data_IF_802653014042
#
_entry.id   IF_802653014042
#
_cell.length_a   1.000
_cell.length_b   1.000
_cell.length_c   1.000
_cell.angle_alpha   90.00
_cell.angle_beta   90.00
_cell.angle_gamma   90.00
#
_symmetry.space_group_name_H-M   'P 1'
#
loop_
_entity.id
_entity.type
_entity.pdbx_description
1 polymer ?
#
# COMPACT_ATOMS: atom_id res chain seq x y z
N UNK A 1 -9.57 -35.94 -33.40
CA UNK A 1 -8.66 -35.24 -34.07
C UNK A 1 -8.85 -33.84 -33.60
N UNK A 2 -10.13 -33.21 -33.21
CA UNK A 2 -10.08 -31.79 -33.50
C UNK A 2 -9.38 -31.12 -32.17
N UNK A 3 -8.63 -32.00 -31.24
CA UNK A 3 -8.30 -31.79 -29.63
C UNK A 3 -6.85 -31.14 -29.44
N UNK A 4 -6.11 -31.94 -30.73
CA UNK A 4 -4.68 -32.02 -30.84
C UNK A 4 -4.72 -30.65 -31.58
N UNK A 5 -5.18 -30.16 -32.72
CA UNK A 5 -5.26 -29.20 -33.49
C UNK A 5 -5.19 -27.87 -32.10
N UNK A 6 -6.12 -27.55 -31.20
CA UNK A 6 -6.25 -26.60 -30.48
C UNK A 6 -5.18 -26.03 -29.61
N UNK A 7 -4.35 -27.51 -29.28
CA UNK A 7 -3.14 -27.77 -28.38
C UNK A 7 -2.13 -27.39 -28.82
N UNK A 8 -2.01 -27.66 -30.38
CA UNK A 8 -1.03 -26.81 -31.10
C UNK A 8 -0.68 -25.44 -31.74
N UNK A 9 -2.32 -25.07 -31.78
CA UNK A 9 -2.35 -23.58 -32.03
C UNK A 9 -2.44 -22.48 -31.02
N UNK A 10 -2.53 -23.32 -29.37
CA UNK A 10 -1.99 -22.65 -28.33
C UNK A 10 -0.74 -22.29 -27.43
N UNK A 11 0.37 -23.48 -28.61
CA UNK A 11 2.09 -23.67 -28.42
C UNK A 11 2.00 -22.40 -29.06
N UNK A 12 2.01 -22.55 -30.34
CA UNK A 12 1.72 -21.66 -31.43
C UNK A 12 2.10 -20.33 -31.20
N UNK A 13 0.62 -19.44 -30.54
CA UNK A 13 0.40 -18.45 -29.90
C UNK A 13 0.87 -17.88 -28.74
N UNK A 14 1.59 -19.45 -27.81
CA UNK A 14 2.16 -18.56 -26.99
C UNK A 14 3.82 -18.37 -27.43
N UNK A 15 4.02 -19.29 -28.35
CA UNK A 15 5.83 -18.79 -28.84
C UNK A 15 5.62 -17.75 -29.63
N UNK A 16 4.57 -17.04 -30.16
CA UNK A 16 4.50 -15.95 -31.19
C UNK A 16 4.78 -14.72 -29.83
N UNK A 17 4.11 -15.01 -28.60
CA UNK A 17 4.05 -14.01 -27.81
C UNK A 17 5.31 -13.90 -27.16
N UNK A 18 5.93 -15.08 -27.05
CA UNK A 18 7.45 -15.23 -26.35
C UNK A 18 8.57 -14.78 -27.44
N UNK A 19 8.74 -14.57 -28.36
CA UNK A 19 9.35 -13.98 -29.75
C UNK A 19 8.88 -12.37 -29.84
N UNK A 20 7.72 -11.96 -29.84
CA UNK A 20 7.10 -10.28 -29.03
C UNK A 20 7.55 -9.95 -27.91
N UNK A 21 7.56 -10.59 -26.83
CA UNK A 21 8.31 -9.99 -25.91
C UNK A 21 9.77 -10.06 -25.51
N UNK A 22 10.58 -10.71 -26.80
CA UNK A 22 12.27 -10.90 -26.95
C UNK A 22 12.30 -9.50 -27.72
N UNK A 23 11.68 -9.43 -28.67
CA UNK A 23 12.30 -8.45 -29.55
C UNK A 23 11.93 -7.59 -28.92
N UNK A 24 10.67 -6.75 -28.54
CA UNK A 24 10.80 -5.71 -27.49
C UNK A 24 11.44 -5.08 -26.28
N UNK A 25 12.05 -6.51 -25.75
CA UNK A 25 13.24 -6.41 -24.33
C UNK A 25 14.50 -6.16 -25.15
N UNK A 26 14.51 -6.18 -26.04
CA UNK A 26 16.12 -6.09 -26.67
C UNK A 26 15.95 -4.35 -27.58
N UNK A 27 14.57 -4.18 -27.93
CA UNK A 27 14.37 -2.75 -28.37
C UNK A 27 14.57 -1.92 -27.10
N UNK A 28 14.23 -2.47 -26.10
CA UNK A 28 14.09 -1.29 -25.34
C UNK A 28 15.49 -1.28 -24.49
N UNK A 29 16.26 -2.18 -24.58
CA UNK A 29 17.67 -2.50 -23.93
C UNK A 29 18.62 -1.56 -24.72
N UNK A 30 18.58 -1.34 -26.16
CA UNK A 30 19.14 -0.63 -26.94
C UNK A 30 18.79 0.76 -27.11
N UNK A 31 17.32 1.01 -26.63
CA UNK A 31 17.08 2.04 -25.84
C UNK A 31 17.70 3.06 -25.13
N UNK A 32 17.98 2.27 -23.91
CA UNK A 32 18.56 2.29 -22.52
C UNK A 32 20.20 2.80 -23.42
N UNK A 33 20.80 1.84 -23.83
CA UNK A 33 22.12 1.60 -23.75
C UNK A 33 22.33 3.10 -25.21
N UNK A 34 21.37 3.45 -25.67
CA UNK A 34 21.79 4.91 -26.88
C UNK A 34 21.60 6.16 -26.14
N UNK A 35 20.82 6.09 -24.95
CA UNK A 35 20.75 6.91 -23.64
C UNK A 35 21.92 7.23 -22.92
N UNK A 36 22.70 6.00 -23.33
CA UNK A 36 24.11 5.81 -22.06
C UNK A 36 23.41 5.13 -20.69
N UNK A 37 22.39 4.52 -20.93
CA UNK A 37 22.21 3.83 -19.63
C UNK A 37 22.38 2.59 -19.47
N UNK A 38 22.73 2.27 -17.72
CA UNK A 38 22.85 0.56 -18.64
C UNK A 38 21.53 -0.22 -18.11
N UNK A 39 20.81 -0.76 -18.70
CA UNK A 39 19.64 -1.49 -18.85
C UNK A 39 19.86 -2.22 -17.43
N UNK A 40 21.08 -3.21 -17.04
CA UNK A 40 20.87 -3.86 -16.05
C UNK A 40 20.80 -2.88 -14.55
N UNK A 41 20.86 -1.88 -14.79
CA UNK A 41 20.71 -0.74 -13.33
C UNK A 41 19.87 -0.25 -13.59
N UNK A 42 19.22 0.06 -14.79
CA UNK A 42 17.96 0.10 -14.53
C UNK A 42 16.91 -0.73 -14.05
N UNK A 43 16.78 -2.24 -14.65
CA UNK A 43 16.19 -3.12 -14.08
C UNK A 43 16.28 -3.44 -12.18
N UNK A 44 17.46 -3.08 -11.71
CA UNK A 44 17.78 -3.52 -10.02
C UNK A 44 17.32 -2.02 -9.75
N UNK A 45 17.80 -0.79 -10.07
CA UNK A 45 16.67 0.09 -9.98
C UNK A 45 15.31 0.11 -9.59
N UNK A 46 14.35 -0.27 -11.17
CA UNK A 46 12.87 -0.83 -10.74
C UNK A 46 12.81 -1.81 -9.95
N UNK A 47 13.60 -2.39 -10.08
CA UNK A 47 13.13 -3.91 -9.34
C UNK A 47 13.09 -3.53 -7.62
N UNK A 48 13.39 -2.47 -6.84
CA UNK A 48 13.69 -2.23 -5.90
C UNK A 48 12.68 -0.94 -5.78
N UNK A 49 11.38 -0.52 -6.46
CA UNK A 49 10.53 0.42 -6.46
C UNK A 49 9.17 -0.14 -6.27
N UNK A 50 8.37 -0.49 -5.35
CA UNK A 50 7.27 -0.53 -4.99
C UNK A 50 6.37 -0.94 -6.53
N UNK A 51 5.98 -1.37 -6.89
CA UNK A 51 4.95 -1.42 -8.10
C UNK A 51 3.30 -0.46 -7.97
N UNK A 52 2.74 -0.03 -9.24
CA UNK A 52 2.07 1.21 -8.82
C UNK A 52 1.00 0.20 -7.89
N UNK A 53 0.67 -1.35 -7.70
CA UNK A 53 -0.41 -2.00 -6.97
C UNK A 53 0.39 -1.95 -5.73
N UNK A 54 1.44 -2.46 -5.25
CA UNK A 54 1.81 -2.23 -3.96
C UNK A 54 2.43 -0.51 -2.92
N UNK A 55 2.01 -0.13 -4.14
CA UNK A 55 2.15 1.43 -3.82
C UNK A 55 0.63 1.88 -2.98
N UNK A 56 -0.22 1.62 -4.35
CA UNK A 56 -1.93 2.02 -4.05
C UNK A 56 -2.21 0.99 -2.57
N UNK A 57 -1.58 -0.81 -2.43
CA UNK A 57 -1.75 -1.21 -1.27
C UNK A 57 -1.21 -0.23 -0.01
N UNK A 58 0.10 -0.10 -0.21
CA UNK A 58 0.35 0.99 1.27
C UNK A 58 0.07 1.89 1.45
N UNK A 59 -0.65 2.43 0.48
CA UNK A 59 -1.71 3.44 0.84
C UNK A 59 -2.96 3.33 1.22
N UNK A 60 -3.57 2.62 1.12
CA UNK A 60 -4.76 1.82 1.67
C UNK A 60 -4.46 1.61 3.14
N UNK A 61 -3.86 0.58 3.23
CA UNK A 61 -3.31 0.16 4.79
C UNK A 61 -2.83 1.32 5.88
N UNK A 62 -2.34 2.36 5.38
CA UNK A 62 -2.13 4.20 5.80
C UNK A 62 -3.19 4.74 6.16
N UNK A 63 -3.60 4.70 5.14
CA UNK A 63 -5.11 5.36 5.84
C UNK A 63 -5.69 4.61 6.52
N UNK A 64 -6.24 3.25 6.71
CA UNK A 64 -6.78 2.33 7.64
C UNK A 64 -5.79 2.91 9.11
N UNK A 65 -4.64 2.77 9.10
CA UNK A 65 -4.17 2.98 10.10
C UNK A 65 -4.17 4.01 10.95
N UNK A 66 -4.27 5.01 10.04
CA UNK A 66 -4.80 6.51 10.50
C UNK A 66 -5.72 6.72 11.11
N UNK A 67 -7.10 6.41 10.50
CA UNK A 67 -8.15 6.01 10.98
C UNK A 67 -8.17 5.24 12.40
N UNK A 68 -7.89 3.97 12.67
CA UNK A 68 -8.11 3.46 13.60
C UNK A 68 -7.50 4.17 14.83
N UNK A 69 -6.44 4.93 14.66
CA UNK A 69 -5.91 5.55 15.57
C UNK A 69 -6.53 6.90 15.78
N UNK A 70 -7.27 7.58 14.94
CA UNK A 70 -8.11 8.66 14.95
C UNK A 70 -9.70 8.32 16.25
N UNK A 71 -9.76 7.00 15.67
CA UNK A 71 -11.23 6.52 16.35
C UNK A 71 -10.53 6.28 18.13
N UNK A 72 -9.42 5.46 18.42
CA UNK A 72 -8.69 5.26 19.68
C UNK A 72 -8.62 6.57 20.23
N UNK A 73 -8.26 7.28 19.34
CA UNK A 73 -7.91 8.90 20.08
C UNK A 73 -9.08 9.76 20.45
N UNK A 74 -10.43 9.38 19.79
CA UNK A 74 -11.54 9.73 20.39
C UNK A 74 -12.47 9.29 21.01
N UNK A 75 -12.01 7.85 21.37
CA UNK A 75 -12.69 7.34 22.26
C UNK A 75 -11.80 7.61 23.75
N UNK A 76 -10.60 7.35 23.62
CA UNK A 76 -9.57 8.27 25.01
C UNK A 76 -9.84 9.58 25.35
N UNK A 77 -10.06 10.50 24.47
CA UNK A 77 -10.53 11.59 25.13
C UNK A 77 -12.15 11.77 25.57
N UNK A 78 -12.60 10.89 25.03
CA UNK A 78 -14.16 10.90 26.04
C UNK A 78 -14.29 10.10 27.09
N UNK A 79 -13.33 9.05 27.12
CA UNK A 79 -13.04 7.88 28.34
C UNK A 79 -11.97 9.46 29.39
N UNK A 80 -11.48 10.05 29.17
CA UNK A 80 -11.21 11.01 29.91
C UNK A 80 -12.54 12.16 30.49
N UNK A 81 -13.18 12.35 29.29
CA UNK A 81 -13.77 13.46 29.95
C UNK A 81 -15.37 12.77 30.88
N UNK A 82 -15.25 11.65 30.81
CA UNK A 82 -15.94 10.63 31.52
C UNK A 82 -15.09 10.59 33.02
N UNK A 83 -13.90 10.39 33.10
CA UNK A 83 -13.30 10.68 34.47
C UNK A 83 -12.79 12.02 35.27
N UNK A 84 -13.55 12.75 34.75
CA UNK A 84 -13.00 14.00 35.73
C UNK A 84 -13.71 14.32 36.49
N UNK A 85 -13.26 14.13 37.92
CA UNK A 85 -13.69 13.98 39.00
C UNK A 85 -14.58 15.46 38.77
N UNK A 86 -15.61 14.98 39.54
CA UNK A 86 -16.56 16.23 40.05
C UNK A 86 -15.85 16.87 41.09
N UNK A 87 -15.33 18.07 40.69
CA UNK A 87 -14.24 19.07 41.56
C UNK A 87 -15.24 19.77 42.04
N UNK A 88 -15.36 19.30 43.48
CA UNK A 88 -15.85 20.33 44.58
C UNK A 88 -16.99 21.05 44.53
N UNK A 89 -18.09 20.67 45.09
CA UNK A 89 -18.83 21.30 45.84
C UNK A 89 -18.30 21.30 47.12
N UNK A 90 -17.93 22.33 47.75
CA UNK A 90 -17.41 22.96 48.99
C UNK A 90 -18.45 23.79 49.37
N UNK A 91 -18.98 23.06 50.02
CA UNK A 91 -19.98 23.88 51.13
C UNK A 91 -20.51 22.66 52.62
N UNK A 92 -19.76 22.90 53.60
CA UNK A 92 -19.64 22.30 54.54
C UNK A 92 -20.19 23.65 56.18
N UNK A 93 -21.63 23.97 56.12
CA UNK A 93 -21.46 24.85 56.76
C UNK A 93 -20.93 24.78 58.82
N UNK A 94 -19.85 25.34 59.45
CA UNK A 94 -19.84 25.33 60.29
C UNK A 94 -20.87 25.65 61.29
N UNK A 95 -21.18 24.78 62.07
CA UNK A 95 -22.51 25.05 63.25
C UNK A 95 -20.98 25.35 64.51
N UNK A 96 -21.75 27.04 64.88
CA UNK A 96 -21.01 27.30 66.14
C UNK A 96 -22.03 26.86 67.26
N UNK A 97 -21.18 25.95 68.36
CA UNK A 97 -21.53 26.05 69.11
C UNK A 97 -21.48 27.05 70.04
N UNK A 98 -22.30 27.49 70.51
CA UNK A 98 -22.54 28.45 72.02
C UNK A 98 -22.09 27.51 73.73
#
# INVERSE_FOLDING_TARGET
MANNDNIAEIISAAQKAIDQVQASLAESEEFLRNQGIDPQKMREHTSGQLTDEQRAQAEADYRADVAAIEQEVEQAKLRQSFQAPAGRTGFKPSRNMI
#
